data_IF_055157876404
#
_entry.id   IF_055157876404
#
_cell.length_a   1.000
_cell.length_b   1.000
_cell.length_c   1.000
_cell.angle_alpha   90.00
_cell.angle_beta   90.00
_cell.angle_gamma   90.00
#
_symmetry.space_group_name_H-M   'P 1'
#
loop_
_entity.id
_entity.type
_entity.pdbx_description
1 polymer ?
#
# COMPACT_ATOMS: atom_id res chain seq x y z
N UNK A 1 -15.62 -9.99 -5.25
CA UNK A 1 -15.08 -9.86 -3.74
C UNK A 1 -15.96 -8.54 -2.85
N UNK A 2 -17.13 -8.94 -1.34
CA UNK A 2 -17.68 -7.46 -1.39
C UNK A 2 -16.40 -6.84 -0.46
N UNK A 3 -15.49 -6.71 -0.33
CA UNK A 3 -14.63 -5.70 0.44
C UNK A 3 -13.80 -4.45 -0.40
N UNK A 4 -14.12 -4.92 -2.04
CA UNK A 4 -13.76 -4.08 -2.87
C UNK A 4 -14.94 -2.65 -2.57
N UNK A 5 -16.25 -3.15 -2.31
CA UNK A 5 -16.77 -2.14 -2.78
C UNK A 5 -16.93 -0.80 -1.39
N UNK A 6 -16.68 -1.33 -0.07
CA UNK A 6 -16.72 -0.76 1.03
C UNK A 6 -15.74 0.63 0.96
N UNK A 7 -14.53 -0.32 0.23
CA UNK A 7 -13.34 1.04 0.49
C UNK A 7 -12.52 1.27 -0.72
N UNK A 8 -13.04 0.85 -1.92
CA UNK A 8 -13.01 1.58 -3.65
C UNK A 8 -14.36 2.33 -3.44
N UNK A 9 -15.20 2.59 -3.20
CA UNK A 9 -15.78 3.87 -2.92
C UNK A 9 -14.19 5.11 -2.88
N UNK A 10 -13.75 5.09 -4.37
CA UNK A 10 -13.22 5.94 -4.28
C UNK A 10 -13.33 7.64 -3.94
N UNK A 11 -12.72 7.91 -2.82
CA UNK A 11 -12.50 9.39 -2.49
C UNK A 11 -12.68 10.57 -3.54
N UNK A 12 -12.71 9.80 -4.79
CA UNK A 12 -13.18 10.38 -5.80
C UNK A 12 -14.30 10.75 -6.49
N UNK A 13 -15.16 9.28 -6.68
CA UNK A 13 -16.27 9.25 -6.80
C UNK A 13 -17.20 9.46 -5.62
N UNK A 14 -16.85 9.57 -4.15
CA UNK A 14 -17.87 10.58 -2.97
C UNK A 14 -17.66 12.11 -3.16
N UNK A 15 -16.36 12.69 -4.39
CA UNK A 15 -15.70 13.90 -3.95
C UNK A 15 -16.61 13.95 -5.63
N UNK A 16 -17.23 13.12 -6.44
CA UNK A 16 -17.74 13.66 -7.67
C UNK A 16 -19.36 13.60 -7.44
N UNK A 17 -19.96 13.75 -6.36
CA UNK A 17 -21.25 14.04 -5.39
C UNK A 17 -21.15 15.14 -4.91
N UNK A 18 -20.13 16.13 -4.67
CA UNK A 18 -20.44 17.49 -4.23
C UNK A 18 -18.82 18.59 -4.42
N UNK A 19 -18.10 17.42 -5.00
CA UNK A 19 -16.66 19.00 -5.29
C UNK A 19 -17.02 19.47 -6.62
N UNK A 20 -16.61 20.90 -6.60
CA UNK A 20 -16.71 21.35 -7.65
C UNK A 20 -15.45 20.86 -8.30
N UNK A 21 -15.54 20.24 -9.80
CA UNK A 21 -14.52 19.81 -10.83
C UNK A 21 -13.53 20.64 -10.81
N UNK A 22 -12.32 20.33 -10.46
CA UNK A 22 -10.71 21.05 -10.44
C UNK A 22 -10.59 21.92 -11.75
N UNK A 23 -11.52 21.82 -12.85
CA UNK A 23 -12.15 22.35 -13.59
C UNK A 23 -12.20 24.33 -13.53
N UNK A 24 -12.22 24.38 -12.42
CA UNK A 24 -13.39 25.28 -11.71
C UNK A 24 -12.46 26.13 -10.74
N UNK A 25 -11.15 25.47 -10.18
CA UNK A 25 -10.03 26.00 -9.41
C UNK A 25 -9.35 27.31 -10.04
N UNK A 26 -8.70 28.00 -9.44
CA UNK A 26 -8.45 29.14 -9.21
C UNK A 26 -6.49 28.28 -9.38
N UNK A 27 -5.60 28.86 -10.33
CA UNK A 27 -4.45 28.38 -10.28
C UNK A 27 -4.10 27.94 -9.11
N UNK A 28 -3.73 29.21 -8.14
CA UNK A 28 -3.39 29.05 -6.65
C UNK A 28 -4.04 28.31 -5.86
N UNK A 29 -5.53 27.80 -5.95
CA UNK A 29 -5.98 26.84 -5.21
C UNK A 29 -5.81 25.59 -5.85
N UNK A 30 -5.44 25.29 -6.72
CA UNK A 30 -5.29 23.97 -7.91
C UNK A 30 -3.55 24.28 -6.90
N UNK A 31 -2.78 24.32 -7.27
CA UNK A 31 -1.25 23.94 -6.49
C UNK A 31 -1.49 24.31 -4.64
N UNK A 32 -2.10 24.59 -3.87
CA UNK A 32 -2.36 24.50 -2.51
C UNK A 32 -3.12 23.33 -2.45
N UNK A 33 -4.04 22.97 -3.20
CA UNK A 33 -4.72 21.05 -3.25
C UNK A 33 -3.88 20.14 -3.65
N UNK A 34 -3.24 20.33 -4.67
CA UNK A 34 -1.50 19.19 -4.88
C UNK A 34 -1.18 19.42 -4.10
N UNK A 35 -0.30 20.37 -3.05
CA UNK A 35 0.52 20.39 -2.10
C UNK A 35 0.04 19.78 -0.67
N UNK A 36 -1.11 19.76 -0.83
CA UNK A 36 -1.99 19.27 0.58
C UNK A 36 -1.84 17.51 0.14
N UNK A 37 -2.37 17.40 -1.26
CA UNK A 37 -2.51 16.08 -1.62
C UNK A 37 -0.84 15.12 -1.33
N UNK A 38 -0.01 15.90 -1.98
CA UNK A 38 1.22 15.35 -1.61
C UNK A 38 1.94 14.86 -0.21
N UNK A 39 1.41 16.04 0.54
CA UNK A 39 1.64 15.61 2.01
C UNK A 39 0.98 14.85 2.78
N UNK A 40 -0.39 14.17 2.47
CA UNK A 40 -1.09 13.20 3.02
C UNK A 40 -0.72 12.07 2.82
N UNK A 41 -0.40 12.19 0.80
CA UNK A 41 0.04 10.75 0.54
C UNK A 41 1.29 10.08 1.02
N UNK A 42 2.81 11.28 1.54
CA UNK A 42 3.86 11.20 1.66
C UNK A 42 3.59 11.04 3.72
N UNK A 43 2.66 11.05 4.27
CA UNK A 43 2.54 11.13 5.84
C UNK A 43 1.76 9.45 5.56
N UNK A 44 1.05 9.14 4.68
CA UNK A 44 0.07 8.02 4.91
C UNK A 44 1.03 6.74 4.54
N UNK A 45 2.01 7.14 3.01
CA UNK A 45 3.16 5.85 3.00
C UNK A 45 4.16 5.53 3.78
N UNK A 46 4.83 6.62 4.82
CA UNK A 46 5.93 7.02 6.13
C UNK A 46 4.84 6.18 6.88
N UNK A 47 3.91 6.32 7.77
CA UNK A 47 3.56 5.23 8.80
C UNK A 47 3.05 3.63 8.00
N UNK A 48 2.64 3.67 6.76
CA UNK A 48 2.71 2.45 6.76
C UNK A 48 3.90 1.88 6.34
N UNK A 49 4.58 1.99 5.57
CA UNK A 49 6.55 1.21 5.61
C UNK A 49 7.00 1.24 6.92
N UNK A 50 6.73 2.06 7.94
CA UNK A 50 7.05 2.42 9.13
C UNK A 50 6.95 1.05 10.00
N UNK A 51 5.23 0.95 9.55
CA UNK A 51 4.52 -0.95 10.22
C UNK A 51 5.55 -2.00 9.01
N UNK A 52 5.43 -1.80 7.89
CA UNK A 52 5.68 -3.44 7.23
C UNK A 52 7.01 -3.26 7.66
N UNK A 53 8.19 -2.76 7.44
CA UNK A 53 9.84 -2.52 8.14
C UNK A 53 10.00 -3.52 9.71
N UNK A 54 9.05 -2.56 10.53
CA UNK A 54 9.06 -2.69 11.81
C UNK A 54 9.05 -3.92 12.69
N UNK A 55 9.06 -5.09 12.05
CA UNK A 55 8.25 -6.67 12.09
C UNK A 55 6.70 -6.75 13.32
N UNK A 56 6.17 -5.44 12.74
CA UNK A 56 5.04 -5.32 13.67
C UNK A 56 3.75 -6.67 14.16
N UNK A 57 3.93 -6.69 15.29
CA UNK A 57 3.12 -8.30 15.67
C UNK A 57 3.95 -9.43 15.86
N UNK A 58 5.05 -9.38 15.55
CA UNK A 58 6.49 -10.20 15.40
C UNK A 58 7.01 -10.47 17.24
N UNK A 59 6.19 -10.45 18.14
CA UNK A 59 6.59 -10.28 19.46
C UNK A 59 7.14 -11.53 19.83
N UNK A 60 8.62 -11.49 20.31
CA UNK A 60 8.58 -12.71 20.93
C UNK A 60 8.53 -12.90 22.21
N UNK A 61 7.90 -14.49 22.46
CA UNK A 61 6.78 -14.33 23.42
C UNK A 61 7.72 -15.54 24.22
N UNK A 62 7.65 -15.30 25.54
CA UNK A 62 8.17 -16.61 26.91
C UNK A 62 7.67 -18.24 26.75
N UNK A 63 8.48 -18.89 26.76
CA UNK A 63 8.24 -20.46 26.03
C UNK A 63 8.12 -21.49 27.86
N UNK A 64 8.83 -20.21 28.60
CA UNK A 64 8.74 -21.08 29.81
C UNK A 64 7.81 -21.80 30.77
N UNK A 65 6.55 -21.63 30.56
CA UNK A 65 5.81 -21.93 31.11
C UNK A 65 4.41 -23.17 30.89
N UNK A 66 4.82 -23.78 29.38
CA UNK A 66 3.90 -24.59 28.99
C UNK A 66 3.24 -23.96 27.51
N UNK A 67 3.89 -24.90 26.58
CA UNK A 67 4.15 -24.37 25.01
C UNK A 67 2.50 -23.57 24.41
N UNK A 68 1.35 -24.96 24.88
CA UNK A 68 0.20 -24.91 24.15
C UNK A 68 -0.63 -23.06 24.18
N UNK A 69 0.08 -22.64 24.96
CA UNK A 69 -0.80 -20.64 25.16
C UNK A 69 -0.01 -20.22 24.51
N UNK A 70 1.40 -19.99 24.34
CA UNK A 70 2.21 -20.17 24.15
C UNK A 70 2.73 -19.64 22.04
N UNK A 71 1.95 -20.85 21.75
CA UNK A 71 1.44 -21.24 20.12
C UNK A 71 0.25 -20.79 19.82
N UNK A 72 -0.84 -20.55 20.66
CA UNK A 72 -1.81 -20.21 20.32
C UNK A 72 -1.45 -18.59 19.97
N UNK A 73 -1.17 -18.14 21.19
CA UNK A 73 -0.83 -16.46 20.99
C UNK A 73 0.38 -16.11 20.12
N UNK A 74 0.62 -16.86 19.79
CA UNK A 74 1.81 -17.04 18.16
C UNK A 74 1.00 -16.92 16.91
N UNK A 75 0.13 -17.78 16.74
CA UNK A 75 -0.74 -18.38 15.48
C UNK A 75 -1.82 -17.08 15.70
N UNK A 76 -2.28 -16.29 16.80
CA UNK A 76 -3.05 -15.54 16.80
C UNK A 76 -2.82 -14.21 16.23
N UNK A 77 -1.36 -13.98 16.55
CA UNK A 77 -0.52 -12.78 16.12
C UNK A 77 -0.19 -12.55 14.77
N UNK A 78 -0.27 -14.37 14.11
CA UNK A 78 0.23 -14.27 12.50
C UNK A 78 -1.21 -14.36 11.59
N UNK A 79 -1.97 -14.67 12.78
CA UNK A 79 -3.75 -14.74 12.09
C UNK A 79 -3.84 -12.97 11.63
N UNK A 80 -3.47 -12.24 12.75
CA UNK A 80 -3.55 -10.52 12.66
C UNK A 80 -3.14 -9.90 11.57
N UNK A 81 -1.36 -10.57 11.52
CA UNK A 81 -0.88 -9.94 10.09
C UNK A 81 -0.89 -10.42 8.64
N UNK A 82 -1.59 -11.88 8.87
CA UNK A 82 -1.91 -12.33 7.53
C UNK A 82 -3.57 -11.32 7.19
N UNK A 83 -4.08 -10.96 8.16
CA UNK A 83 -5.29 -10.17 8.36
C UNK A 83 -4.86 -8.79 7.20
N UNK A 84 -4.28 -7.88 7.83
CA UNK A 84 -4.03 -6.38 7.84
C UNK A 84 -2.72 -6.10 7.05
N UNK A 85 -1.71 -7.00 6.70
CA UNK A 85 -0.65 -6.35 6.46
C UNK A 85 -0.31 -6.67 4.59
N UNK A 86 -1.32 -7.41 3.95
CA UNK A 86 -1.83 -7.92 2.79
C UNK A 86 -2.64 -6.34 2.37
N UNK A 87 -3.57 -5.84 3.42
CA UNK A 87 -4.82 -5.18 2.98
C UNK A 87 -3.66 -3.27 3.22
N UNK A 88 -2.84 -3.52 4.29
CA UNK A 88 -2.13 -2.11 3.83
C UNK A 88 -1.42 -1.78 2.87
N UNK A 89 -0.79 -2.72 2.45
CA UNK A 89 0.21 -3.08 0.83
C UNK A 89 -0.59 -2.66 -0.47
N UNK A 90 -1.94 -3.12 -0.65
CA UNK A 90 -2.88 -3.13 -1.23
C UNK A 90 -3.40 -1.78 -1.46
N UNK A 91 -4.36 -1.11 -0.28
CA UNK A 91 -4.67 0.41 0.00
C UNK A 91 -3.14 1.33 -0.15
N UNK A 92 -1.70 1.17 0.12
CA UNK A 92 -1.12 1.65 -0.22
C UNK A 92 -0.52 2.27 -1.69
N UNK A 93 -0.71 0.54 -2.28
CA UNK A 93 -0.08 0.63 -3.75
C UNK A 93 -1.37 1.54 -3.98
N UNK A 94 -2.42 0.96 -3.87
CA UNK A 94 -3.95 1.82 -4.77
C UNK A 94 -3.82 3.28 -4.68
N UNK A 95 -3.32 3.99 -3.01
CA UNK A 95 -3.19 5.05 -3.49
C UNK A 95 -2.07 5.84 -3.87
N UNK A 96 -1.02 5.49 -3.87
CA UNK A 96 0.23 5.64 -4.51
C UNK A 96 -0.12 5.90 -6.24
N UNK A 97 -0.79 4.66 -6.61
CA UNK A 97 -1.26 4.82 -8.27
C UNK A 97 -1.99 5.78 -8.26
N UNK A 98 -3.56 5.96 -8.00
CA UNK A 98 -4.54 6.65 -8.41
C UNK A 98 -3.74 8.19 -8.34
N UNK A 99 -3.46 8.43 -6.45
CA UNK A 99 -2.70 10.23 -6.86
C UNK A 99 -1.55 10.51 -7.73
N UNK A 100 -1.03 9.17 -8.43
CA UNK A 100 0.13 9.71 -9.17
C UNK A 100 -0.52 10.47 -10.96
N UNK A 101 -1.72 10.16 -11.16
CA UNK A 101 -2.18 11.46 -12.07
C UNK A 101 -2.06 12.84 -11.70
N UNK A 102 -1.78 13.09 -10.86
CA UNK A 102 -1.46 14.58 -9.78
C UNK A 102 -0.16 14.71 -9.51
N UNK A 103 0.08 14.04 -9.03
CA UNK A 103 2.09 13.70 -8.49
C UNK A 103 2.62 12.11 -9.41
N UNK A 104 3.09 12.60 -10.15
CA UNK A 104 3.71 11.83 -10.62
C UNK A 104 4.93 10.90 -10.08
N UNK A 105 5.64 11.21 -9.31
CA UNK A 105 6.16 10.60 -8.25
C UNK A 105 5.96 9.48 -7.52
N UNK A 106 4.71 9.48 -7.41
CA UNK A 106 3.90 8.61 -6.38
C UNK A 106 3.83 7.09 -7.68
N UNK A 107 3.37 7.12 -8.94
CA UNK A 107 3.30 5.96 -9.62
C UNK A 107 5.17 5.11 -9.47
N UNK A 108 5.95 5.69 -9.76
CA UNK A 108 7.07 5.53 -8.88
C UNK A 108 7.39 4.53 -7.60
N UNK A 109 7.06 5.09 -6.81
CA UNK A 109 6.47 4.66 -4.97
C UNK A 109 6.24 3.41 -5.12
N UNK A 110 4.88 3.28 -5.98
CA UNK A 110 3.96 2.02 -5.80
C UNK A 110 4.83 1.24 -6.41
N UNK A 111 5.81 1.17 -7.31
CA UNK A 111 6.37 0.29 -7.99
C UNK A 111 7.67 -0.61 -6.83
N UNK A 112 7.74 0.26 -6.23
CA UNK A 112 8.96 0.30 -5.12
C UNK A 112 8.53 -0.28 -4.52
N UNK A 113 7.29 -0.45 -3.94
CA UNK A 113 7.02 -1.28 -2.73
C UNK A 113 6.67 -2.74 -3.18
N UNK A 114 6.95 -3.32 -3.94
CA UNK A 114 6.76 -4.51 -4.20
C UNK A 114 8.56 -5.22 -3.95
N UNK A 115 9.31 -4.22 -3.96
CA UNK A 115 10.79 -4.33 -3.07
C UNK A 115 10.64 -4.85 -2.09
N UNK A 116 9.87 -3.62 -1.18
CA UNK A 116 9.97 -3.59 0.41
C UNK A 116 8.67 -5.43 1.04
N UNK A 117 8.02 -5.71 -0.37
CA UNK A 117 7.47 -6.68 0.12
C UNK A 117 8.20 -8.14 -0.17
N UNK A 118 8.94 -7.80 -1.01
CA UNK A 118 9.57 -8.96 -1.56
C UNK A 118 11.07 -8.92 -0.54
N UNK A 119 11.40 -8.13 0.11
CA UNK A 119 12.36 -7.93 0.74
C UNK A 119 12.69 -8.96 2.47
N UNK A 120 13.55 -9.81 1.94
CA UNK A 120 13.76 -10.73 2.82
C UNK A 120 14.06 -10.44 4.58
N UNK A 121 14.84 -9.50 4.78
CA UNK A 121 14.63 -8.84 5.95
C UNK A 121 13.11 -9.03 6.83
N UNK A 122 12.60 -8.20 6.00
CA UNK A 122 11.19 -8.18 6.82
C UNK A 122 9.83 -9.61 6.38
N UNK A 123 10.43 -9.99 5.45
CA UNK A 123 9.65 -11.44 4.89
C UNK A 123 8.03 -10.92 4.81
N UNK A 124 7.45 -9.66 4.63
CA UNK A 124 6.35 -9.18 4.28
C UNK A 124 5.36 -10.13 3.14
N UNK A 125 5.83 -10.83 2.09
CA UNK A 125 5.58 -11.80 1.56
C UNK A 125 4.91 -12.66 1.87
N UNK A 126 5.52 -13.54 3.55
CA UNK A 126 4.93 -14.88 4.27
C UNK A 126 3.34 -14.03 4.46
N UNK A 127 2.96 -13.20 4.68
CA UNK A 127 1.66 -12.57 5.05
C UNK A 127 1.18 -12.68 4.13
N UNK A 128 1.30 -12.80 2.93
CA UNK A 128 0.38 -12.79 1.94
C UNK A 128 -0.40 -14.35 1.84
N UNK A 129 0.56 -15.49 2.30
CA UNK A 129 -0.17 -16.94 2.24
C UNK A 129 -0.60 -17.75 3.05
N UNK A 130 -1.82 -17.59 2.44
CA UNK A 130 -2.68 -18.20 3.54
C UNK A 130 -2.79 -19.46 3.38
N UNK A 131 -3.73 -20.14 4.37
CA UNK A 131 -3.65 -21.76 3.93
C UNK A 131 -4.59 -21.97 2.78
N UNK A 132 -5.75 -21.13 2.12
CA UNK A 132 -6.61 -21.43 1.11
C UNK A 132 -6.43 -20.05 0.44
N UNK A 133 -5.80 -19.30 0.47
CA UNK A 133 -5.43 -18.29 -0.43
C UNK A 133 -4.10 -17.45 -0.85
N UNK A 134 -3.33 -17.34 -1.84
CA UNK A 134 -2.44 -16.41 -2.17
C UNK A 134 -2.95 -15.32 -2.67
N UNK A 135 -2.28 -13.88 -2.07
CA UNK A 135 -2.77 -12.54 -2.42
C UNK A 135 -1.88 -12.04 -2.77
N UNK A 136 -0.33 -13.03 -3.02
CA UNK A 136 0.65 -11.99 -3.74
C UNK A 136 0.17 -12.43 -5.31
N UNK A 137 -0.27 -12.91 -5.70
CA UNK A 137 -0.90 -13.20 -7.24
C UNK A 137 -1.85 -12.04 -7.31
N UNK A 138 -2.88 -11.57 -6.54
CA UNK A 138 -3.45 -10.33 -6.69
C UNK A 138 -2.57 -9.23 -6.65
N UNK A 139 -1.68 -8.98 -5.62
CA UNK A 139 -0.31 -7.89 -5.62
C UNK A 139 0.28 -7.73 -6.78
N UNK A 140 0.32 -9.05 -7.32
CA UNK A 140 1.88 -8.65 -8.78
C UNK A 140 0.57 -8.50 -10.11
N UNK A 141 -0.95 -8.74 -9.90
CA UNK A 141 -1.50 -8.18 -10.54
C UNK A 141 -1.25 -6.31 -10.61
N UNK A 142 -1.53 -6.37 -9.65
CA UNK A 142 -1.89 -4.51 -9.52
C UNK A 142 -0.26 -3.75 -9.88
N UNK A 143 0.52 -4.52 -9.43
CA UNK A 143 1.94 -4.13 -9.82
C UNK A 143 2.31 -3.88 -11.57
N UNK A 144 1.20 -4.62 -12.13
CA UNK A 144 1.55 -5.42 -13.83
C UNK A 144 0.75 -4.05 -14.23
N UNK A 145 -0.52 -3.82 -13.58
CA UNK A 145 -1.01 -2.59 -13.94
C UNK A 145 -0.69 -0.90 -14.14
N UNK A 146 0.64 -0.94 -12.59
CA UNK A 146 0.95 0.08 -12.83
C UNK A 146 2.19 0.04 -13.48
N UNK A 147 3.11 -0.83 -13.69
CA UNK A 147 4.14 -0.82 -14.96
C UNK A 147 3.70 -0.36 -16.27
N UNK A 148 2.24 -0.82 -16.69
CA UNK A 148 1.79 -0.44 -17.96
C UNK A 148 1.40 0.91 -17.95
N UNK A 149 0.35 1.22 -17.03
CA UNK A 149 0.49 2.88 -16.65
C UNK A 149 1.64 3.62 -16.60
N UNK A 150 2.63 3.14 -16.24
CA UNK A 150 3.94 4.00 -16.47
C UNK A 150 4.27 3.85 -17.86
N UNK A 151 4.98 2.70 -18.58
CA UNK A 151 5.42 2.54 -19.63
C UNK A 151 4.16 3.45 -20.74
N UNK A 152 3.05 3.27 -20.87
CA UNK A 152 2.35 4.56 -21.59
C UNK A 152 2.59 5.82 -21.25
N UNK A 153 3.09 6.05 -20.13
CA UNK A 153 3.65 7.73 -19.98
C UNK A 153 4.67 8.13 -20.25
N UNK A 154 5.63 7.00 -20.91
CA UNK A 154 6.78 6.55 -21.22
C UNK A 154 8.02 6.64 -20.56
N UNK A 155 7.65 5.99 -19.24
CA UNK A 155 8.41 5.82 -18.50
C UNK A 155 9.12 4.20 -18.41
N UNK A 156 10.61 3.92 -17.63
CA UNK A 156 10.63 2.73 -17.97
C UNK A 156 10.97 2.31 -16.81
N UNK A 157 10.09 0.91 -16.19
CA UNK A 157 9.39 -0.32 -15.32
C UNK A 157 11.53 -0.35 -14.72
N UNK A 158 11.97 -0.67 -14.92
CA UNK A 158 13.50 -0.92 -14.67
C UNK A 158 14.27 0.18 -14.06
N UNK A 159 14.04 1.32 -14.69
CA UNK A 159 14.89 2.73 -14.03
C UNK A 159 14.90 2.93 -12.84
N UNK A 160 16.56 2.20 -12.23
CA UNK A 160 16.48 2.77 -10.82
C UNK A 160 16.58 4.08 -10.41
N UNK A 161 15.38 4.19 -9.34
CA UNK A 161 14.72 5.91 -9.28
C UNK A 161 15.88 6.48 -8.60
N UNK A 162 16.88 7.32 -8.99
CA UNK A 162 17.51 8.32 -8.02
C UNK A 162 16.54 8.63 -7.31
N UNK A 163 16.74 8.55 -5.47
CA UNK A 163 16.29 9.17 -4.41
C UNK A 163 16.94 10.47 -4.36
N UNK A 164 15.86 11.63 -4.35
CA UNK A 164 16.56 12.80 -4.10
C UNK A 164 16.53 13.00 -2.61
#
# INVERSE_FOLDING_TARGET
>A
VAYKHFWTTRPADAAASGARTADGMSKLERLNWVKALSQVVEQARDLDLVLLERDWLKIPLDTSGGGLETERRSRELFDIRQAYIPEIVFRLHDMLVESSSVVPINLNMALRLAEIVADERHKVYLEFIRSNANLLQDYMLRVREASLLLLNNGGDVFQKAVES
#
